data_IF_422035184712
#
_entry.id   IF_422035184712
#
_cell.length_a   1.000
_cell.length_b   1.000
_cell.length_c   1.000
_cell.angle_alpha   90.00
_cell.angle_beta   90.00
_cell.angle_gamma   90.00
#
_symmetry.space_group_name_H-M   'P 1'
#
loop_
_entity.id
_entity.type
_entity.pdbx_description
1 polymer ?
#
# COMPACT_ATOMS: atom_id res chain seq x y z
N UNK A 1 9.86 -1.50 2.97
CA UNK A 1 8.33 -1.27 2.34
C UNK A 1 6.73 -1.79 3.09
N UNK A 2 5.91 -1.13 3.21
CA UNK A 2 4.87 -1.01 3.69
C UNK A 2 3.54 -1.48 2.68
N UNK A 3 2.72 -2.48 3.13
CA UNK A 3 2.02 -2.92 2.43
C UNK A 3 0.25 -2.66 2.98
N UNK A 4 -0.65 -1.75 2.96
CA UNK A 4 -2.02 -1.58 3.22
C UNK A 4 -2.96 -1.99 2.19
N UNK A 5 -4.10 -2.58 3.40
CA UNK A 5 -5.22 -2.91 2.34
C UNK A 5 -6.02 -1.88 2.70
N UNK A 6 -7.01 -0.92 1.72
CA UNK A 6 -7.75 -0.53 1.99
C UNK A 6 -9.12 -0.41 1.43
N UNK A 7 -9.83 -0.45 2.39
CA UNK A 7 -11.32 -1.06 1.99
C UNK A 7 -12.09 0.76 1.77
N UNK A 8 -12.63 0.89 1.12
CA UNK A 8 -13.18 1.84 0.23
C UNK A 8 -14.19 2.92 1.67
N UNK A 9 -13.92 3.71 1.82
CA UNK A 9 -14.17 4.89 1.96
C UNK A 9 -15.88 5.41 2.44
N UNK A 10 -16.40 4.32 3.15
CA UNK A 10 -18.17 4.47 3.36
C UNK A 10 -18.01 5.83 4.42
N UNK A 11 -16.77 6.05 5.20
CA UNK A 11 -16.73 6.38 6.65
C UNK A 11 -15.86 7.30 6.92
N UNK A 12 -14.99 8.17 5.89
CA UNK A 12 -14.01 8.84 5.92
C UNK A 12 -13.79 10.19 6.01
N UNK A 13 -14.80 10.43 7.09
CA UNK A 13 -15.47 12.06 7.31
C UNK A 13 -13.68 13.22 7.40
N UNK A 14 -12.96 12.09 8.24
CA UNK A 14 -11.28 12.87 8.91
C UNK A 14 -10.08 12.55 8.59
N UNK A 15 -10.25 11.26 7.77
CA UNK A 15 -8.49 10.62 7.61
C UNK A 15 -8.04 10.97 6.45
N UNK A 16 -8.23 12.03 5.26
CA UNK A 16 -7.65 12.59 4.73
C UNK A 16 -6.22 13.50 5.10
N UNK A 17 -6.16 14.09 6.08
CA UNK A 17 -5.30 14.91 6.61
C UNK A 17 -3.88 13.99 7.22
N UNK A 18 -4.30 13.07 8.06
CA UNK A 18 -3.59 11.58 8.82
C UNK A 18 -2.81 11.37 7.90
N UNK A 19 -3.70 10.52 6.42
CA UNK A 19 -2.70 9.66 5.91
C UNK A 19 -1.69 10.51 4.86
N UNK A 20 -1.88 11.89 5.11
CA UNK A 20 -0.84 12.84 3.89
C UNK A 20 0.45 12.89 4.75
N UNK A 21 0.06 13.16 6.47
CA UNK A 21 1.59 13.20 7.24
C UNK A 21 2.44 11.77 7.25
N UNK A 22 1.55 11.01 7.31
CA UNK A 22 2.31 9.54 7.89
C UNK A 22 3.11 9.07 6.28
N UNK A 23 2.46 9.37 5.47
CA UNK A 23 2.90 9.25 4.12
C UNK A 23 4.17 9.97 3.59
N UNK A 24 4.21 11.39 4.09
CA UNK A 24 5.23 12.22 4.10
C UNK A 24 6.36 11.66 5.15
N UNK A 25 6.00 11.12 6.39
CA UNK A 25 6.80 10.46 7.33
C UNK A 25 7.41 9.39 6.80
N UNK A 26 7.31 8.62 5.87
CA UNK A 26 7.42 7.47 5.01
C UNK A 26 8.52 7.53 4.38
N UNK A 27 7.74 8.80 3.43
CA UNK A 27 9.07 8.69 2.09
C UNK A 27 9.94 9.88 2.57
N UNK A 28 10.26 10.43 3.64
CA UNK A 28 11.64 11.14 4.03
C UNK A 28 12.52 10.07 5.22
N UNK A 29 12.13 8.78 5.16
CA UNK A 29 12.67 7.77 5.85
C UNK A 29 13.01 6.51 4.38
N UNK A 30 12.80 6.71 3.18
CA UNK A 30 12.42 5.80 2.35
C UNK A 30 12.05 4.61 2.66
N UNK A 31 10.71 4.77 3.45
CA UNK A 31 9.82 4.06 3.20
C UNK A 31 9.12 3.79 2.30
N UNK A 32 8.60 2.75 1.30
CA UNK A 32 7.67 2.75 -0.07
C UNK A 32 6.59 2.34 0.60
N UNK A 33 5.20 3.09 0.40
CA UNK A 33 4.08 2.08 0.70
C UNK A 33 3.50 1.82 -0.40
N UNK A 34 2.94 0.44 -0.12
CA UNK A 34 1.77 -0.22 -1.91
C UNK A 34 0.25 -0.45 -0.64
N UNK A 35 -0.29 0.78 -1.77
CA UNK A 35 -1.87 0.27 -1.12
C UNK A 35 -2.68 -0.19 -2.21
N UNK A 36 -3.32 -1.30 -1.61
CA UNK A 36 -4.20 -2.67 -2.32
C UNK A 36 -5.44 -2.37 -2.03
N UNK A 37 -6.62 -1.97 -2.80
CA UNK A 37 -7.95 -2.06 -2.44
C UNK A 37 -8.43 -2.90 -2.14
N UNK A 38 -9.34 -3.27 -1.14
CA UNK A 38 -9.22 -4.31 -0.46
C UNK A 38 -10.60 -5.29 -1.28
N UNK A 39 -11.21 -4.91 -1.93
CA UNK A 39 -12.07 -5.26 -3.47
C UNK A 39 -11.03 -5.50 -4.46
N UNK A 40 -9.75 -5.23 -4.38
CA UNK A 40 -9.15 -6.00 -5.84
C UNK A 40 -8.66 -7.19 -4.77
N UNK A 41 -8.49 -7.26 -3.39
CA UNK A 41 -7.73 -8.56 -2.85
C UNK A 41 -8.92 -9.86 -3.37
N UNK A 42 -10.38 -9.12 -2.85
CA UNK A 42 -11.19 -9.94 -2.75
C UNK A 42 -11.77 -10.36 -3.95
N UNK A 43 -11.36 -9.75 -5.44
CA UNK A 43 -12.00 -10.35 -6.92
C UNK A 43 -11.03 -10.91 -7.13
N UNK A 44 -9.29 -10.71 -7.45
CA UNK A 44 -8.78 -11.57 -7.24
C UNK A 44 -7.13 -11.34 -6.24
N UNK A 45 -7.02 -12.55 -5.02
CA UNK A 45 -5.77 -12.84 -4.28
C UNK A 45 -4.52 -13.11 -5.35
N UNK A 46 -4.78 -13.77 -6.29
CA UNK A 46 -3.18 -14.52 -6.95
C UNK A 46 -2.60 -12.90 -7.50
N UNK A 47 -2.94 -12.34 -7.90
CA UNK A 47 -3.06 -11.00 -8.88
C UNK A 47 -2.41 -10.13 -7.84
N UNK A 48 -3.16 -9.87 -6.15
CA UNK A 48 -2.98 -8.92 -5.56
C UNK A 48 -1.20 -9.17 -4.78
N UNK A 49 -1.62 -10.31 -4.71
CA UNK A 49 0.09 -11.28 -4.01
C UNK A 49 0.68 -11.36 -5.14
N UNK A 50 0.96 -11.77 -6.22
CA UNK A 50 1.54 -11.29 -7.51
C UNK A 50 2.24 -9.76 -7.52
N UNK A 51 1.68 -9.08 -7.32
CA UNK A 51 1.96 -7.63 -7.42
C UNK A 51 2.97 -6.88 -6.07
N UNK A 52 2.48 -7.77 -5.18
CA UNK A 52 3.43 -7.36 -3.26
C UNK A 52 4.66 -7.99 -3.78
N UNK A 53 4.52 -9.47 -4.58
CA UNK A 53 6.21 -10.11 -4.62
C UNK A 53 6.70 -9.16 -5.95
N UNK A 54 6.44 -8.99 -6.69
CA UNK A 54 7.38 -7.95 -7.98
C UNK A 54 7.92 -7.11 -7.07
N UNK A 55 7.04 -6.02 -6.40
CA UNK A 55 7.14 -4.99 -5.64
C UNK A 55 8.45 -5.14 -4.53
N UNK A 56 8.07 -5.94 -3.48
CA UNK A 56 9.08 -6.32 -2.79
C UNK A 56 10.55 -7.17 -3.18
N UNK A 57 10.83 -7.74 -4.33
CA UNK A 57 11.72 -7.97 -5.31
C UNK A 57 12.62 -6.59 -5.35
N UNK A 58 11.83 -5.82 -6.17
CA UNK A 58 12.45 -4.71 -7.02
C UNK A 58 13.37 -3.88 -5.72
N UNK A 59 13.14 -4.20 -4.11
CA UNK A 59 13.24 -3.03 -3.24
C UNK A 59 14.52 -4.08 -2.18
N UNK A 60 14.50 -5.68 -2.78
CA UNK A 60 15.68 -6.51 -1.98
C UNK A 60 16.83 -6.37 -2.77
N UNK A 61 16.58 -5.70 -4.04
CA UNK A 61 17.73 -5.75 -4.87
C UNK A 61 18.59 -7.42 -5.70
N UNK A 62 17.40 -7.80 -5.88
CA UNK A 62 17.75 -9.03 -6.85
C UNK A 62 17.71 -8.95 -8.16
N UNK A 63 19.39 -8.89 -8.66
CA UNK A 63 19.11 -8.80 -9.95
C UNK A 63 18.76 -10.17 -10.75
#
# INVERSE_FOLDING_TARGET
MIVEVDGEAHNRGDAPQSDAIRDAWFAERGIHVLRIPAIAILNDLDTAVAGVKVMAKERIGED
#
